data_IF_552912646018
#
_entry.id   IF_552912646018
#
_cell.length_a   1.000
_cell.length_b   1.000
_cell.length_c   1.000
_cell.angle_alpha   90.00
_cell.angle_beta   90.00
_cell.angle_gamma   90.00
#
_symmetry.space_group_name_H-M   'P 1'
#
loop_
_entity.id
_entity.type
_entity.pdbx_description
1 polymer ?
#
# COMPACT_ATOMS: atom_id res chain seq x y z
N UNK A 1 -10.74 3.30 -31.70
CA UNK A 1 -9.73 2.70 -30.42
C UNK A 1 -8.30 2.89 -30.95
N UNK A 2 -7.73 3.61 -30.32
CA UNK A 2 -6.06 3.11 -30.85
C UNK A 2 -5.55 1.53 -30.25
N UNK A 3 -4.45 1.04 -31.62
CA UNK A 3 -4.17 -0.24 -31.42
C UNK A 3 -3.31 -0.02 -29.98
N UNK A 4 -3.76 -1.35 -29.43
CA UNK A 4 -2.49 -1.09 -28.21
C UNK A 4 -1.35 -1.72 -28.53
N UNK A 5 -0.25 -1.10 -28.26
CA UNK A 5 1.35 -1.90 -28.58
C UNK A 5 2.32 -2.17 -27.44
N UNK A 6 2.64 -3.02 -27.74
CA UNK A 6 3.68 -3.42 -26.64
C UNK A 6 4.88 -2.21 -26.68
N UNK A 7 4.98 -1.08 -25.20
CA UNK A 7 6.50 -0.46 -25.30
C UNK A 7 7.85 -1.30 -25.88
N UNK A 8 8.27 -0.66 -26.07
CA UNK A 8 9.67 -0.67 -27.31
C UNK A 8 10.47 -0.62 -26.02
N UNK A 9 11.80 -0.89 -26.05
CA UNK A 9 12.82 -0.47 -25.28
C UNK A 9 13.05 0.88 -25.03
N UNK A 10 13.08 1.48 -24.41
CA UNK A 10 13.24 2.88 -23.54
C UNK A 10 14.49 3.17 -22.77
N UNK A 11 14.71 4.26 -23.55
CA UNK A 11 16.06 5.33 -22.76
C UNK A 11 16.00 5.02 -21.36
N UNK A 12 15.37 5.18 -20.67
CA UNK A 12 15.30 4.88 -19.08
C UNK A 12 14.68 3.80 -18.10
N UNK A 13 14.80 3.02 -19.58
CA UNK A 13 14.43 1.81 -18.87
C UNK A 13 15.45 0.59 -18.17
N UNK A 14 15.13 -0.06 -16.80
CA UNK A 14 15.83 -0.96 -16.43
C UNK A 14 16.34 -2.55 -17.55
N UNK A 15 17.54 -2.93 -17.20
CA UNK A 15 17.84 -4.18 -17.64
C UNK A 15 17.37 -5.03 -17.50
N UNK A 16 16.94 -5.27 -15.86
CA UNK A 16 16.09 -6.45 -15.30
C UNK A 16 15.28 -5.81 -14.11
N UNK A 17 14.27 -6.62 -14.19
CA UNK A 17 13.54 -6.14 -12.57
C UNK A 17 14.51 -5.98 -11.49
N UNK A 18 13.74 -4.91 -10.68
CA UNK A 18 14.41 -4.16 -9.37
C UNK A 18 14.50 -5.31 -8.58
N UNK A 19 15.50 -5.40 -7.71
CA UNK A 19 16.00 -5.74 -6.77
C UNK A 19 14.65 -6.86 -6.15
N UNK A 20 14.11 -7.92 -5.56
CA UNK A 20 13.10 -8.26 -5.16
C UNK A 20 11.82 -8.37 -5.78
N UNK A 21 11.89 -8.19 -6.96
CA UNK A 21 10.58 -8.12 -7.90
C UNK A 21 10.55 -9.31 -8.89
N UNK A 22 9.19 -9.74 -8.99
CA UNK A 22 8.98 -10.90 -9.88
C UNK A 22 9.81 -10.70 -10.99
N UNK A 23 10.85 -11.64 -11.41
CA UNK A 23 11.63 -11.85 -12.80
C UNK A 23 10.93 -12.13 -13.64
N UNK A 24 9.61 -12.53 -14.00
CA UNK A 24 8.63 -12.66 -15.17
C UNK A 24 8.30 -11.34 -15.28
N UNK A 25 8.67 -10.50 -16.91
CA UNK A 25 8.47 -9.65 -17.68
C UNK A 25 6.81 -9.02 -17.70
N UNK A 26 5.80 -10.47 -17.81
CA UNK A 26 3.93 -9.73 -17.61
C UNK A 26 3.63 -9.47 -16.40
N UNK A 27 4.46 -9.85 -15.50
CA UNK A 27 4.57 -8.93 -14.15
C UNK A 27 4.13 -7.72 -13.96
N UNK A 28 4.52 -6.67 -15.21
CA UNK A 28 4.47 -5.37 -15.08
C UNK A 28 3.96 -5.21 -16.38
N UNK A 29 3.72 -3.90 -16.83
CA UNK A 29 2.65 -3.21 -17.56
C UNK A 29 3.74 -2.71 -19.06
N UNK A 30 4.77 -2.12 -18.40
CA UNK A 30 5.82 -2.19 -19.42
C UNK A 30 6.96 -3.57 -19.03
N UNK A 31 6.86 -4.33 -19.75
CA UNK A 31 7.45 -5.70 -19.75
C UNK A 31 9.42 -5.00 -20.45
N UNK A 32 9.06 -4.74 -21.38
CA UNK A 32 10.14 -4.32 -22.34
C UNK A 32 11.31 -3.32 -21.12
N UNK A 33 10.97 -2.81 -20.29
CA UNK A 33 11.71 -1.54 -19.20
C UNK A 33 11.45 -2.15 -18.19
N UNK A 34 10.93 -3.40 -17.47
CA UNK A 34 10.30 -3.57 -15.78
C UNK A 34 10.03 -2.44 -15.42
N UNK A 35 9.25 -1.51 -15.96
CA UNK A 35 8.40 -0.78 -15.15
C UNK A 35 6.80 -0.97 -15.15
N UNK A 36 6.13 -0.09 -13.99
CA UNK A 36 5.08 -0.45 -13.69
C UNK A 36 4.63 -1.62 -13.21
N UNK A 37 5.40 -2.28 -11.83
CA UNK A 37 4.68 -3.87 -11.72
C UNK A 37 3.34 -4.07 -11.25
N UNK A 38 2.44 -5.27 -11.55
CA UNK A 38 1.10 -5.35 -11.35
C UNK A 38 1.22 -6.66 -10.92
N UNK A 39 2.10 -6.86 -9.87
CA UNK A 39 1.60 -8.14 -9.59
C UNK A 39 1.29 -8.73 -8.09
N UNK A 40 0.65 -7.32 -7.84
CA UNK A 40 -0.06 -7.52 -6.13
C UNK A 40 -1.03 -6.22 -6.22
N UNK A 41 -2.34 -6.14 -5.56
CA UNK A 41 -2.60 -4.91 -5.73
C UNK A 41 -2.55 -3.48 -5.18
N UNK A 42 -1.47 -3.78 -4.44
CA UNK A 42 -0.19 -2.72 -4.32
C UNK A 42 0.68 -1.85 -5.10
N UNK A 43 0.69 -2.66 -6.31
CA UNK A 43 1.91 -2.40 -7.24
C UNK A 43 0.62 -1.76 -8.14
N UNK A 44 -0.35 -2.49 -8.56
CA UNK A 44 -1.37 -2.10 -9.67
C UNK A 44 -1.65 -0.44 -9.64
N UNK A 45 -2.00 -0.10 -8.29
CA UNK A 45 -2.16 1.14 -7.74
C UNK A 45 -1.26 1.83 -7.89
N UNK A 46 -0.31 1.33 -7.38
CA UNK A 46 1.10 2.54 -7.79
C UNK A 46 1.48 2.52 -8.76
N UNK A 47 1.61 1.50 -10.13
CA UNK A 47 1.89 1.72 -11.39
C UNK A 47 0.82 2.90 -11.72
N UNK A 48 -0.71 2.30 -12.03
CA UNK A 48 -1.61 3.76 -12.27
C UNK A 48 -1.34 4.54 -11.90
N UNK A 49 -0.97 5.55 -10.51
CA UNK A 49 -0.92 6.44 -9.94
C UNK A 49 0.48 7.18 -10.54
N UNK A 50 1.60 6.14 -11.32
CA UNK A 50 2.84 6.84 -11.23
C UNK A 50 2.84 6.65 -12.88
N UNK A 51 2.17 5.90 -13.68
CA UNK A 51 1.90 6.11 -14.86
C UNK A 51 1.22 7.05 -15.58
N UNK A 52 0.28 8.07 -14.48
CA UNK A 52 -0.94 8.56 -14.97
C UNK A 52 -0.34 10.26 -14.71
N UNK A 53 0.86 10.51 -14.07
CA UNK A 53 1.76 11.64 -14.05
C UNK A 53 2.41 12.02 -15.53
N UNK A 54 1.92 13.39 -15.74
CA UNK A 54 1.80 14.01 -17.44
C UNK A 54 3.65 13.37 -17.83
N UNK A 55 4.79 13.66 -16.92
CA UNK A 55 6.02 13.57 -17.48
C UNK A 55 6.45 11.75 -17.92
N UNK A 56 5.62 11.17 -17.07
CA UNK A 56 5.81 9.83 -16.91
C UNK A 56 5.18 9.11 -18.48
N UNK A 57 3.93 9.76 -18.50
CA UNK A 57 2.50 9.66 -19.62
C UNK A 57 3.39 9.50 -21.21
N UNK A 58 3.92 10.72 -21.13
CA UNK A 58 5.05 11.55 -22.47
C UNK A 58 6.16 11.20 -22.69
N UNK A 59 5.98 9.87 -21.98
CA UNK A 59 7.60 9.14 -22.27
C UNK A 59 6.61 7.90 -23.38
N UNK A 60 5.70 7.80 -23.82
CA UNK A 60 5.18 6.82 -24.26
C UNK A 60 4.28 7.23 -25.44
N UNK A 61 3.98 6.66 -26.44
CA UNK A 61 3.43 6.85 -28.11
C UNK A 61 1.80 6.56 -26.94
N UNK A 62 0.49 7.14 -27.64
CA UNK A 62 -1.07 6.84 -27.78
C UNK A 62 -0.98 4.87 -27.57
N UNK A 63 -0.52 4.31 -28.52
CA UNK A 63 -0.43 3.22 -28.58
C UNK A 63 0.06 2.76 -27.92
N UNK A 64 1.51 2.75 -27.37
CA UNK A 64 2.34 2.41 -25.93
C UNK A 64 1.18 2.63 -24.50
N UNK A 65 0.75 3.91 -24.74
CA UNK A 65 -0.11 4.31 -23.34
C UNK A 65 -1.21 3.43 -23.10
N UNK A 66 -1.99 2.95 -24.41
CA UNK A 66 -3.13 2.03 -24.26
C UNK A 66 -2.66 1.14 -23.71
N UNK A 67 -1.96 0.06 -24.24
CA UNK A 67 -0.82 -1.05 -23.58
C UNK A 67 -0.76 -0.75 -22.37
N UNK A 68 0.07 0.15 -21.44
CA UNK A 68 0.19 0.09 -20.13
C UNK A 68 -1.17 0.07 -19.58
N UNK A 69 -2.22 0.96 -20.06
CA UNK A 69 -3.14 1.27 -19.55
C UNK A 69 -4.00 0.04 -19.22
N UNK A 70 -4.36 -1.13 -20.35
CA UNK A 70 -4.69 -1.84 -20.50
C UNK A 70 -4.72 -3.08 -19.41
N UNK A 71 -2.80 -2.85 -18.81
CA UNK A 71 -2.04 -4.24 -18.40
C UNK A 71 -2.59 -3.64 -16.70
N UNK A 72 -2.49 -2.41 -16.70
CA UNK A 72 -2.61 -1.89 -15.13
C UNK A 72 -4.60 -2.10 -14.52
N UNK A 73 -5.24 -1.72 -15.87
CA UNK A 73 -6.55 -1.82 -15.54
C UNK A 73 -6.49 -3.54 -15.26
N UNK A 74 -6.36 -4.38 -16.32
CA UNK A 74 -6.60 -5.94 -16.01
C UNK A 74 -6.19 -6.66 -14.28
N UNK A 75 -4.86 -5.89 -14.25
CA UNK A 75 -4.53 -6.02 -13.04
C UNK A 75 -5.41 -5.64 -11.43
N UNK A 76 -5.99 -4.31 -11.61
CA UNK A 76 -6.69 -3.71 -11.03
C UNK A 76 -8.10 -4.65 -10.92
N UNK A 77 -8.68 -4.27 -12.22
CA UNK A 77 -9.75 -5.76 -11.99
C UNK A 77 -9.51 -7.01 -11.11
N UNK A 78 -8.17 -7.47 -11.41
CA UNK A 78 -7.79 -9.36 -11.36
C UNK A 78 -8.02 -9.32 -9.76
N UNK A 79 -7.63 -7.58 -9.15
CA UNK A 79 -7.42 -7.59 -7.54
C UNK A 79 -8.81 -7.00 -6.96
N UNK A 80 -10.10 -7.08 -7.62
CA UNK A 80 -11.18 -6.90 -7.31
C UNK A 80 -11.25 -4.87 -6.87
N UNK A 81 -10.21 -4.32 -7.10
CA UNK A 81 -10.31 -2.55 -6.79
C UNK A 81 -11.13 -1.88 -8.01
N UNK A 82 -12.49 -1.97 -8.02
CA UNK A 82 -13.05 -1.16 -8.64
C UNK A 82 -12.85 0.46 -9.14
N UNK A 83 -11.59 -0.04 -10.06
CA UNK A 83 -11.51 1.81 -10.59
C UNK A 83 -13.03 2.15 -11.20
N UNK A 84 -13.65 2.91 -10.09
CA UNK A 84 -14.61 3.43 -10.92
C UNK A 84 -14.00 5.03 -11.69
N UNK A 85 -14.06 4.51 -13.46
CA UNK A 85 -13.54 5.25 -14.28
C UNK A 85 -15.13 5.68 -14.34
N UNK A 86 -15.62 6.89 -13.92
CA UNK A 86 -16.79 7.78 -14.66
C UNK A 86 -16.62 8.83 -15.36
N UNK A 87 -16.75 9.12 -16.82
CA UNK A 87 -16.04 10.74 -16.91
C UNK A 87 -14.84 11.04 -17.31
N UNK A 88 -13.97 10.14 -17.47
CA UNK A 88 -12.51 10.65 -17.12
C UNK A 88 -11.82 11.07 -16.15
N UNK A 89 -12.61 11.51 -14.56
CA UNK A 89 -12.15 12.01 -14.14
C UNK A 89 -11.97 10.57 -12.58
N UNK A 90 -10.25 10.92 -12.42
CA UNK A 90 -10.24 9.83 -11.03
C UNK A 90 -10.92 10.40 -9.76
N UNK A 91 -11.89 9.81 -9.08
CA UNK A 91 -11.65 10.45 -7.69
C UNK A 91 -10.91 10.00 -6.97
N UNK A 92 -10.39 11.01 -6.72
CA UNK A 92 -8.82 10.77 -5.89
C UNK A 92 -9.44 10.21 -4.09
N UNK A 93 -8.95 9.14 -4.65
CA UNK A 93 -9.31 7.88 -3.10
C UNK A 93 -7.80 8.66 -2.08
N UNK A 94 -8.74 9.51 -1.45
CA UNK A 94 -8.32 9.87 -0.25
C UNK A 94 -6.60 9.34 0.43
N UNK A 95 -5.81 9.47 0.30
CA UNK A 95 -4.74 8.86 1.26
C UNK A 95 -4.07 8.08 1.12
N UNK A 96 -3.17 7.67 0.41
CA UNK A 96 -1.85 7.23 0.46
C UNK A 96 -1.09 8.04 0.63
N UNK A 97 -0.17 8.33 1.75
CA UNK A 97 0.93 9.25 2.16
C UNK A 97 2.02 9.35 0.83
N UNK A 98 2.04 10.09 -0.41
CA UNK A 98 2.92 9.21 -1.09
C UNK A 98 4.77 9.34 -1.08
N UNK A 99 5.35 10.25 -0.40
CA UNK A 99 6.36 10.66 -0.31
C UNK A 99 7.17 9.89 0.59
N UNK A 100 6.65 8.65 1.05
CA UNK A 100 7.23 7.71 2.45
C UNK A 100 7.40 6.22 2.05
N UNK A 101 7.30 5.92 0.73
CA UNK A 101 6.59 4.45 0.73
C UNK A 101 8.31 4.04 0.28
N UNK A 102 8.70 2.37 0.84
CA UNK A 102 9.59 1.97 0.22
C UNK A 102 9.04 1.32 -0.96
N UNK A 103 9.36 2.22 -1.86
CA UNK A 103 8.33 1.51 -3.38
C UNK A 103 9.80 0.79 -4.13
N UNK A 104 10.39 0.07 -3.53
CA UNK A 104 11.65 -0.48 -4.09
C UNK A 104 11.75 -2.07 -3.09
N UNK A 105 11.22 -2.27 -2.57
CA UNK A 105 11.36 -2.94 -1.76
C UNK A 105 10.07 -4.25 -1.72
N UNK A 106 10.34 -6.07 -1.65
CA UNK A 106 9.17 -6.28 -1.40
C UNK A 106 9.00 -6.55 0.13
N UNK A 107 7.27 -6.88 0.03
CA UNK A 107 6.53 -6.80 1.59
C UNK A 107 7.36 -7.86 2.01
N UNK A 108 7.62 -8.77 1.83
CA UNK A 108 8.37 -10.06 2.74
C UNK A 108 9.21 -10.15 2.84
N UNK A 109 10.25 -8.94 2.73
CA UNK A 109 11.84 -8.43 3.24
C UNK A 109 11.74 -7.03 3.55
N UNK A 110 10.19 -6.49 3.43
CA UNK A 110 10.13 -5.12 4.83
C UNK A 110 10.36 -5.60 6.17
N UNK A 111 11.46 -4.40 7.03
CA UNK A 111 10.80 -4.85 7.92
C UNK A 111 9.86 -4.12 9.33
N UNK A 112 9.75 -4.24 10.69
CA UNK A 112 8.26 -3.44 10.74
C UNK A 112 8.21 -2.57 10.55
N UNK A 113 9.63 -1.32 10.48
CA UNK A 113 9.44 0.38 10.59
C UNK A 113 8.66 0.48 8.87
N UNK A 114 9.48 -0.49 7.60
CA UNK A 114 9.24 -0.50 6.97
C UNK A 114 7.38 -0.07 6.25
N UNK A 115 6.82 -1.01 7.27
CA UNK A 115 5.66 -2.06 6.78
C UNK A 115 4.86 -0.55 7.22
N UNK A 116 5.50 -0.03 8.48
CA UNK A 116 4.56 0.74 9.42
C UNK A 116 4.51 2.43 8.69
N UNK A 117 5.49 2.45 7.94
CA UNK A 117 5.57 3.61 7.31
C UNK A 117 4.30 3.54 6.20
N UNK A 118 4.35 2.58 5.20
CA UNK A 118 3.50 2.39 3.96
C UNK A 118 1.97 3.29 4.62
N UNK A 119 1.79 2.50 6.30
CA UNK A 119 0.37 2.78 6.94
C UNK A 119 0.09 4.37 7.21
N UNK A 120 1.62 4.66 7.85
CA UNK A 120 1.55 5.62 8.43
C UNK A 120 2.29 7.11 7.40
N UNK A 121 3.01 7.23 6.98
CA UNK A 121 3.91 8.08 6.66
C UNK A 121 5.06 8.47 7.18
N UNK A 122 6.25 9.15 6.96
CA UNK A 122 7.49 9.48 8.15
C UNK A 122 6.89 9.65 8.88
N UNK A 123 6.36 11.03 9.11
CA UNK A 123 5.93 12.03 9.84
C UNK A 123 5.17 11.11 10.94
N UNK A 124 4.29 11.18 10.35
CA UNK A 124 3.64 9.97 11.84
C UNK A 124 4.02 8.92 12.49
N UNK A 125 4.60 8.12 11.63
CA UNK A 125 6.06 6.98 12.14
C UNK A 125 6.84 7.82 13.09
N UNK A 126 7.60 8.94 12.80
CA UNK A 126 8.38 9.13 14.05
C UNK A 126 7.41 9.68 15.30
N UNK A 127 6.18 9.95 14.90
CA UNK A 127 5.30 10.85 16.08
C UNK A 127 4.54 9.46 16.61
N UNK A 128 4.62 8.34 16.11
CA UNK A 128 4.51 7.36 16.78
C UNK A 128 5.04 6.45 17.37
N UNK A 129 6.24 6.41 16.94
CA UNK A 129 7.88 6.12 18.35
C UNK A 129 8.28 7.01 18.92
N UNK A 130 7.45 8.01 18.99
CA UNK A 130 7.57 9.34 19.92
C UNK A 130 6.86 9.12 21.21
N UNK A 131 5.95 8.33 20.67
CA UNK A 131 4.93 8.04 22.29
C UNK A 131 5.45 7.52 23.15
N UNK A 132 5.34 7.84 24.49
CA UNK A 132 5.96 7.46 25.76
C UNK A 132 5.62 5.80 25.59
N UNK A 133 6.65 4.90 25.73
CA UNK A 133 6.24 3.39 25.83
C UNK A 133 5.11 3.13 27.02
N UNK A 134 5.36 3.86 28.09
CA UNK A 134 4.84 3.64 29.19
C UNK A 134 3.01 3.80 29.09
N UNK A 135 2.99 4.67 27.99
CA UNK A 135 1.20 4.87 27.68
C UNK A 135 0.62 3.58 26.59
N UNK A 136 1.40 2.63 26.68
CA UNK A 136 1.07 1.61 25.86
C UNK A 136 0.68 0.31 26.45
N UNK A 137 -0.28 0.24 26.80
CA UNK A 137 -0.77 -1.52 27.03
C UNK A 137 -1.23 -2.32 26.33
N UNK A 138 -0.48 -3.63 25.92
CA UNK A 138 -0.87 -5.04 25.53
C UNK A 138 -1.53 -6.10 26.51
N UNK A 139 -2.72 -5.80 25.63
CA UNK A 139 -3.44 -7.02 26.52
C UNK A 139 -3.23 -8.54 25.76
N UNK A 140 -3.77 -8.79 24.73
CA UNK A 140 -3.30 -9.69 24.04
C UNK A 140 -2.27 -9.29 22.83
N UNK A 141 -1.38 -10.60 22.20
CA UNK A 141 -1.01 -10.70 21.50
C UNK A 141 -0.14 -11.64 21.14
N UNK A 142 -1.70 -12.69 20.39
CA UNK A 142 -2.34 -13.53 19.72
C UNK A 142 -1.70 -13.59 18.21
N UNK A 143 -1.32 -14.98 18.00
CA UNK A 143 -1.32 -14.90 16.15
C UNK A 143 -2.26 -14.00 15.11
N UNK A 144 -3.25 -14.05 15.73
CA UNK A 144 -4.85 -13.14 15.48
C UNK A 144 -5.65 -11.99 15.92
N UNK A 145 -5.31 -12.02 17.05
CA UNK A 145 -6.07 -11.25 17.99
C UNK A 145 -4.89 -10.39 18.89
N UNK A 146 -5.04 -8.80 18.43
CA UNK A 146 -4.07 -7.99 19.19
C UNK A 146 -5.08 -6.85 19.84
N UNK A 147 -4.58 -6.67 21.27
CA UNK A 147 -5.62 -6.31 21.89
C UNK A 147 -4.62 -5.46 23.18
N UNK A 148 -5.34 -4.34 23.73
CA UNK A 148 -5.01 -3.40 24.14
C UNK A 148 -5.19 -1.72 24.27
N UNK A 149 -4.09 -0.72 25.10
CA UNK A 149 -4.58 0.54 24.90
C UNK A 149 -3.57 1.52 24.52
N UNK A 150 -4.01 2.78 23.69
CA UNK A 150 -2.88 3.55 23.69
C UNK A 150 -3.57 4.88 24.42
N UNK A 151 -2.76 5.40 25.40
CA UNK A 151 -2.86 6.53 26.56
C UNK A 151 -4.37 6.09 26.63
N UNK A 152 -5.50 7.26 26.14
CA UNK A 152 -7.29 6.33 26.61
C UNK A 152 -7.76 6.01 25.89
N UNK A 153 -7.21 5.08 24.91
CA UNK A 153 -7.70 4.99 23.55
C UNK A 153 -7.62 3.21 22.80
N UNK A 154 -8.53 2.43 23.24
CA UNK A 154 -8.59 1.22 23.08
C UNK A 154 -8.20 0.95 21.56
N UNK A 155 -7.73 -0.19 21.25
CA UNK A 155 -6.69 -0.96 19.92
C UNK A 155 -7.24 -2.11 20.58
N UNK A 156 -8.08 -2.42 18.73
CA UNK A 156 -8.06 -4.12 18.70
C UNK A 156 -7.88 -4.02 17.25
N UNK A 157 -6.93 -5.15 17.17
CA UNK A 157 -6.66 -5.64 15.62
C UNK A 157 -7.17 -7.24 15.53
N UNK A 158 -7.86 -8.00 14.67
CA UNK A 158 -8.19 -9.04 14.29
C UNK A 158 -8.27 -9.47 13.16
N UNK A 159 -7.27 -10.09 13.19
CA UNK A 159 -6.84 -10.45 11.54
C UNK A 159 -7.43 -11.99 11.36
N UNK A 160 -8.58 -12.57 12.11
CA UNK A 160 -9.31 -13.56 11.30
C UNK A 160 -10.50 -12.96 11.33
N UNK A 161 -11.11 -11.87 11.65
CA UNK A 161 -12.01 -10.84 10.79
C UNK A 161 -11.46 -9.91 10.01
N UNK A 162 -10.07 -9.97 10.00
CA UNK A 162 -10.06 -8.54 9.27
C UNK A 162 -10.33 -7.39 9.62
N UNK A 163 -10.47 -6.74 10.69
CA UNK A 163 -10.94 -6.03 11.73
C UNK A 163 -9.93 -4.88 12.76
N UNK A 164 -10.02 -3.96 12.20
CA UNK A 164 -9.42 -3.11 12.97
C UNK A 164 -10.65 -2.03 13.72
N UNK A 165 -10.63 -1.98 15.01
CA UNK A 165 -11.26 -1.43 16.16
C UNK A 165 -10.53 -0.35 16.71
N UNK A 166 -10.59 1.22 16.19
CA UNK A 166 -9.81 2.17 17.22
C UNK A 166 -10.83 3.27 17.49
N UNK A 167 -10.45 4.11 18.54
CA UNK A 167 -11.45 5.47 19.00
C UNK A 167 -10.81 7.14 19.09
N UNK A 168 -9.57 6.67 18.89
CA UNK A 168 -8.98 8.31 18.56
C UNK A 168 -9.68 8.96 17.76
N UNK A 169 -9.66 10.03 17.59
CA UNK A 169 -10.20 11.86 16.61
C UNK A 169 -9.79 11.54 15.91
N UNK A 170 -7.98 11.32 15.16
CA UNK A 170 -7.85 10.84 14.09
C UNK A 170 -8.26 9.49 13.23
N UNK A 171 -8.28 8.79 13.91
CA UNK A 171 -8.40 7.49 13.34
C UNK A 171 -9.99 7.93 12.84
N UNK A 172 -10.92 8.37 13.39
CA UNK A 172 -12.56 8.56 13.40
C UNK A 172 -12.59 9.32 12.14
N UNK A 173 -12.18 10.56 12.42
CA UNK A 173 -11.72 11.57 11.33
C UNK A 173 -11.78 11.28 10.04
N UNK A 174 -10.17 10.44 9.61
CA UNK A 174 -9.82 10.62 8.28
C UNK A 174 -8.98 8.96 8.18
N UNK A 175 -7.86 8.66 9.49
CA UNK A 175 -7.76 7.50 8.77
C UNK A 175 -8.22 6.17 8.63
N UNK A 176 -9.38 5.99 9.72
CA UNK A 176 -10.11 4.80 9.01
C UNK A 176 -11.11 4.77 7.63
N UNK A 177 -11.07 5.54 7.05
CA UNK A 177 -12.14 5.99 5.61
C UNK A 177 -10.72 6.16 4.67
N UNK A 178 -9.23 6.65 5.28
CA UNK A 178 -8.34 5.98 4.17
C UNK A 178 -7.48 4.78 4.04
N UNK A 179 -8.08 3.89 5.00
CA UNK A 179 -7.54 2.62 5.39
C UNK A 179 -5.56 2.67 5.81
N UNK A 180 -5.87 3.92 6.59
CA UNK A 180 -4.26 4.23 6.81
C UNK A 180 -4.43 3.65 8.36
N UNK A 181 -3.05 3.67 9.11
CA UNK A 181 -3.05 4.22 10.67
C UNK A 181 -2.75 5.38 10.90
N UNK A 182 -3.01 5.61 12.10
CA UNK A 182 -2.80 7.21 12.94
C UNK A 182 -1.70 6.64 14.03
N UNK A 183 -1.47 7.77 14.58
CA UNK A 183 0.33 7.58 15.47
C UNK A 183 0.03 6.57 16.49
N UNK A 184 -1.22 6.39 16.79
CA UNK A 184 -1.48 5.21 18.35
C UNK A 184 -1.23 4.12 17.79
N UNK A 185 -1.89 3.32 16.39
CA UNK A 185 -1.81 2.27 16.15
C UNK A 185 -0.46 2.06 15.95
N UNK A 186 0.80 2.95 15.32
CA UNK A 186 1.28 2.79 15.07
C UNK A 186 2.37 1.98 16.30
N UNK A 187 2.02 2.96 17.26
CA UNK A 187 2.72 3.03 18.89
C UNK A 187 2.90 1.70 19.41
N UNK A 188 1.19 1.20 19.04
CA UNK A 188 0.49 -0.01 19.81
C UNK A 188 1.54 -1.45 18.57
N UNK A 189 1.60 -0.93 17.59
CA UNK A 189 2.57 -2.27 17.07
C UNK A 189 3.74 -2.51 17.26
N UNK A 190 4.56 -1.44 17.73
CA UNK A 190 5.71 -1.04 17.49
C UNK A 190 6.23 -1.80 19.35
N UNK A 191 4.83 -2.11 19.90
CA UNK A 191 4.82 -2.61 21.22
C UNK A 191 5.01 -4.30 21.26
N UNK A 192 4.20 -5.03 20.34
CA UNK A 192 4.19 -6.02 20.20
C UNK A 192 4.96 -6.85 19.35
N UNK A 193 5.28 -8.33 19.82
CA UNK A 193 6.09 -9.43 19.23
C UNK A 193 6.64 -8.71 17.95
N UNK A 194 7.65 -8.86 17.44
CA UNK A 194 8.11 -8.20 16.28
C UNK A 194 7.43 -9.61 15.03
N UNK A 195 7.70 -10.76 15.38
CA UNK A 195 7.55 -11.71 13.64
C UNK A 195 6.19 -11.56 13.76
N UNK A 196 5.04 -11.21 14.68
CA UNK A 196 3.71 -11.15 14.84
C UNK A 196 3.33 -10.15 14.31
N UNK A 197 3.75 -8.72 14.68
CA UNK A 197 3.98 -7.50 14.07
C UNK A 197 3.96 -7.45 12.24
N UNK A 198 5.64 -8.01 12.29
CA UNK A 198 5.69 -8.30 10.68
C UNK A 198 4.24 -9.53 10.14
N UNK A 199 4.12 -10.38 10.48
CA UNK A 199 3.06 -11.05 9.52
C UNK A 199 1.51 -10.13 9.39
N UNK A 200 1.35 -9.95 10.61
CA UNK A 200 -0.11 -8.62 10.59
C UNK A 200 0.09 -7.94 9.70
N UNK A 201 1.11 -6.89 9.91
CA UNK A 201 1.23 -5.92 8.47
C UNK A 201 1.25 -6.33 7.30
N UNK A 202 1.85 -7.20 6.78
CA UNK A 202 2.20 -8.07 5.67
C UNK A 202 0.88 -8.15 5.18
N UNK A 203 0.03 -9.19 6.09
CA UNK A 203 -1.19 -9.39 6.14
C UNK A 203 -2.00 -8.35 5.54
N UNK A 204 -2.15 -7.27 6.42
CA UNK A 204 -3.00 -6.11 6.53
C UNK A 204 -2.68 -5.59 4.90
N UNK A 205 -1.36 -5.25 3.96
CA UNK A 205 -1.09 -4.25 3.29
C UNK A 205 -1.52 -5.55 1.66
N UNK A 206 -1.45 -6.49 2.29
CA UNK A 206 -1.99 -7.59 1.14
C UNK A 206 -3.30 -7.50 0.63
N UNK A 207 -4.34 -7.65 1.46
CA UNK A 207 -5.64 -7.98 1.78
C UNK A 207 -6.74 -6.49 2.00
N UNK A 208 -5.60 -5.21 1.98
CA UNK A 208 -6.21 -4.22 2.83
C UNK A 208 -7.40 -3.64 2.60
N UNK A 209 -7.93 -4.09 1.17
CA UNK A 209 -9.08 -3.53 1.20
C UNK A 209 -10.75 -4.59 1.46
N UNK A 210 -10.17 -6.11 1.58
CA UNK A 210 -11.11 -6.64 2.39
C UNK A 210 -10.75 -6.53 3.97
N UNK A 211 -10.43 -5.44 4.29
CA UNK A 211 -10.38 -5.28 6.11
C UNK A 211 -11.08 -3.97 6.05
N UNK A 212 -12.04 -4.38 7.77
CA UNK A 212 -12.93 -3.23 8.15
C UNK A 212 -11.98 -2.26 9.15
N UNK A 213 -12.11 -0.94 8.75
CA UNK A 213 -11.39 0.14 9.86
C UNK A 213 -12.48 0.79 10.53
N UNK A 214 -12.70 0.76 11.65
CA UNK A 214 -13.81 1.26 12.47
C UNK A 214 -13.68 2.00 13.54
#
# INVERSE_FOLDING_TARGET
MVRAVKPGRKRDGRLGPPQGYPKDPEKYADPANWKYPVHTPFHARAARRYFNKPGNRAKYTPEEQAYIDKKINEALERFGVAVKVRDGAIEEEAGIIQADLPMDKDIDRMNVDELLLVLLGRNRLASAKGIDPGLVSVDKDTATLFSGTVKAYGVRIDAKENRIEHDCVDWRSNRAKARLFCKHLGAFVVRLDPAKAVGLLRKLLRERDGWNFE
#
